data_IF_742649873932
#
_entry.id   IF_742649873932
#
_cell.length_a   1.000
_cell.length_b   1.000
_cell.length_c   1.000
_cell.angle_alpha   90.00
_cell.angle_beta   90.00
_cell.angle_gamma   90.00
#
_symmetry.space_group_name_H-M   'P 1'
#
loop_
_entity.id
_entity.type
_entity.pdbx_description
1 polymer ?
#
# COMPACT_ATOMS: atom_id res chain seq x y z
N UNK A 1 -31.44 -8.74 2.97
CA UNK A 1 -31.00 -7.58 2.55
C UNK A 1 -29.24 -7.76 2.74
N UNK A 2 -28.63 -7.83 1.14
CA UNK A 2 -27.20 -8.07 1.13
C UNK A 2 -26.84 -6.73 1.05
N UNK A 3 -25.68 -6.47 2.27
CA UNK A 3 -24.96 -5.20 2.03
C UNK A 3 -24.07 -5.35 0.95
N UNK A 4 -23.75 -4.35 0.04
CA UNK A 4 -23.29 -4.18 -0.89
C UNK A 4 -21.40 -3.65 0.02
N UNK A 5 -20.53 -4.74 -0.23
CA UNK A 5 -19.40 -4.18 0.21
C UNK A 5 -18.77 -2.71 -0.48
N UNK A 6 -18.56 -1.66 0.31
CA UNK A 6 -17.89 -0.34 0.03
C UNK A 6 -16.81 -0.98 -1.36
N UNK A 7 -16.96 -0.41 -2.61
CA UNK A 7 -16.08 -0.69 -3.33
C UNK A 7 -14.72 -0.21 -2.76
N UNK A 8 -13.43 -0.74 -3.04
CA UNK A 8 -12.19 -0.72 -2.36
C UNK A 8 -11.97 0.73 -3.17
N UNK A 9 -11.39 1.42 -2.61
CA UNK A 9 -10.82 2.42 -3.44
C UNK A 9 -9.67 2.15 -4.34
N UNK A 10 -9.24 3.08 -5.51
CA UNK A 10 -8.49 2.54 -6.44
C UNK A 10 -7.21 2.38 -5.47
N UNK A 11 -6.28 1.51 -6.00
CA UNK A 11 -5.03 1.61 -5.28
C UNK A 11 -4.05 0.70 -6.50
N UNK A 12 -2.79 1.70 -6.21
CA UNK A 12 -1.27 1.40 -7.29
C UNK A 12 -1.46 -0.10 -7.53
N UNK A 13 -1.73 -0.80 -6.72
CA UNK A 13 -1.09 -2.49 -6.79
C UNK A 13 -1.78 -3.30 -7.08
N UNK A 14 -3.29 -2.84 -7.51
CA UNK A 14 -4.29 -2.99 -8.30
C UNK A 14 -4.36 -2.92 -9.70
N UNK A 15 -3.50 -1.88 -9.96
CA UNK A 15 -3.65 -1.03 -11.18
C UNK A 15 -2.13 -1.88 -11.85
N UNK A 16 -0.99 -2.25 -10.77
CA UNK A 16 0.06 -3.16 -11.15
C UNK A 16 -0.35 -4.84 -11.84
N UNK A 17 -1.32 -5.19 -10.74
CA UNK A 17 -1.67 -7.06 -11.24
C UNK A 17 -2.75 -6.56 -12.38
N UNK A 18 -3.90 -5.56 -12.54
CA UNK A 18 -4.73 -5.90 -13.68
C UNK A 18 -3.42 -5.50 -14.91
N UNK A 19 -2.49 -4.90 -14.97
CA UNK A 19 -1.73 -4.98 -15.96
C UNK A 19 -0.79 -6.17 -16.44
N UNK A 20 -0.23 -6.76 -14.95
CA UNK A 20 0.38 -8.19 -15.02
C UNK A 20 -0.44 -9.07 -15.56
N UNK A 21 -1.67 -9.37 -15.30
CA UNK A 21 -2.53 -9.77 -15.78
C UNK A 21 -2.96 -9.64 -17.31
N UNK A 22 -2.96 -8.76 -18.13
CA UNK A 22 -2.95 -8.11 -18.89
C UNK A 22 -1.76 -9.07 -19.92
N UNK A 23 -0.41 -8.47 -19.33
CA UNK A 23 0.52 -9.22 -19.81
C UNK A 23 0.71 -10.71 -20.35
N UNK A 24 0.10 -11.69 -18.99
CA UNK A 24 -0.19 -12.95 -19.32
C UNK A 24 -1.16 -13.09 -20.47
N UNK A 25 -1.88 -12.56 -20.36
CA UNK A 25 -3.07 -13.20 -21.41
C UNK A 25 -2.82 -12.69 -22.58
N UNK A 26 -1.76 -11.21 -22.79
CA UNK A 26 -1.18 -11.57 -24.25
C UNK A 26 -0.58 -12.13 -24.89
N UNK A 27 0.68 -13.54 -23.70
CA UNK A 27 1.32 -14.03 -24.16
C UNK A 27 0.36 -15.44 -24.14
N UNK A 28 -0.49 -15.65 -23.89
CA UNK A 28 -1.09 -17.05 -23.40
C UNK A 28 -1.49 -17.70 -25.25
N UNK A 29 -1.19 -18.69 -25.27
CA UNK A 29 -1.08 -19.78 -26.49
C UNK A 29 -2.18 -19.95 -27.27
N UNK A 30 -3.21 -20.46 -25.73
CA UNK A 30 -4.91 -21.39 -25.57
C UNK A 30 -5.74 -19.96 -26.07
N UNK A 31 -5.61 -18.77 -25.27
CA UNK A 31 -6.58 -17.77 -25.85
C UNK A 31 -5.86 -16.77 -25.50
N UNK A 32 -4.98 -16.26 -26.66
CA UNK A 32 -4.35 -14.62 -26.74
C UNK A 32 -5.37 -13.51 -27.10
N UNK A 33 -5.34 -12.34 -25.82
CA UNK A 33 -5.67 -11.53 -25.39
C UNK A 33 -5.74 -10.55 -26.77
N UNK A 34 -6.84 -9.95 -27.59
CA UNK A 34 -6.94 -8.63 -28.72
C UNK A 34 -6.29 -7.63 -28.38
N UNK A 35 -4.76 -7.12 -29.33
CA UNK A 35 -4.11 -6.67 -29.32
C UNK A 35 -5.04 -4.78 -28.98
N UNK A 36 -6.29 -4.55 -29.70
CA UNK A 36 -6.39 -3.17 -29.29
C UNK A 36 -7.22 -3.15 -27.81
N UNK A 37 -7.91 -4.08 -27.24
CA UNK A 37 -7.69 -4.10 -26.44
C UNK A 37 -6.55 -4.16 -25.38
N UNK A 38 -5.40 -4.65 -25.29
CA UNK A 38 -4.78 -4.55 -24.58
C UNK A 38 -3.84 -3.21 -24.65
N UNK A 39 -4.06 -2.12 -25.86
CA UNK A 39 -3.30 -0.81 -26.24
C UNK A 39 -4.49 -0.33 -25.14
N UNK A 40 -5.23 -0.10 -25.39
CA UNK A 40 -6.84 0.57 -24.23
C UNK A 40 -6.71 0.54 -22.69
N UNK A 41 -5.77 -0.67 -22.35
CA UNK A 41 -5.81 -1.52 -21.36
C UNK A 41 -4.16 -0.35 -20.25
N UNK A 42 -3.40 -0.57 -21.50
CA UNK A 42 -2.65 0.07 -21.55
C UNK A 42 -2.40 1.42 -21.09
N UNK A 43 -3.07 2.34 -22.06
CA UNK A 43 -3.68 3.85 -22.18
C UNK A 43 -4.36 3.98 -20.65
N UNK A 44 -5.55 3.84 -20.40
CA UNK A 44 -6.33 3.60 -18.54
C UNK A 44 -5.33 3.87 -17.55
N UNK A 45 -4.15 2.39 -17.61
CA UNK A 45 -3.12 2.17 -16.41
C UNK A 45 -2.15 3.70 -16.79
N UNK A 46 -1.39 3.92 -17.52
CA UNK A 46 -1.07 5.48 -17.77
C UNK A 46 -1.44 6.55 -17.15
N UNK A 47 -2.93 7.14 -17.30
CA UNK A 47 -3.33 7.73 -17.38
C UNK A 47 -3.68 7.51 -15.53
N UNK A 48 -3.62 6.23 -15.02
CA UNK A 48 -3.64 5.94 -13.61
C UNK A 48 -2.57 6.39 -12.66
N UNK A 49 -1.42 5.95 -13.78
CA UNK A 49 0.19 6.45 -13.18
C UNK A 49 0.40 7.86 -13.11
N UNK A 50 -0.20 8.83 -14.38
CA UNK A 50 0.28 10.31 -13.96
C UNK A 50 -0.74 10.69 -12.88
N UNK A 51 -2.04 10.11 -12.86
CA UNK A 51 -2.74 10.90 -11.91
C UNK A 51 -2.11 10.58 -9.88
N UNK A 52 -0.97 9.70 -10.31
CA UNK A 52 -0.95 8.97 -8.70
C UNK A 52 0.67 10.13 -8.73
N UNK A 53 1.27 10.59 -10.08
CA UNK A 53 2.54 11.57 -10.24
C UNK A 53 2.06 13.09 -9.22
N UNK A 54 0.79 13.25 -10.02
CA UNK A 54 -0.19 14.65 -9.70
C UNK A 54 -0.59 14.74 -8.11
N UNK A 55 -0.80 13.31 -7.56
CA UNK A 55 -1.17 13.20 -6.39
C UNK A 55 0.29 13.40 -5.65
N UNK A 56 1.72 12.94 -5.74
CA UNK A 56 2.51 12.72 -4.88
C UNK A 56 3.33 14.38 -5.31
N UNK A 57 3.02 15.04 -6.44
CA UNK A 57 3.37 16.37 -6.15
C UNK A 57 2.63 17.62 -5.11
N UNK A 58 1.02 16.68 -5.30
CA UNK A 58 0.38 17.63 -4.19
C UNK A 58 0.62 17.24 -2.81
N UNK A 59 1.04 16.28 -2.41
CA UNK A 59 1.52 16.00 -1.04
C UNK A 59 3.13 16.82 -1.13
N UNK A 60 3.86 16.57 -2.09
CA UNK A 60 5.17 17.72 -1.51
C UNK A 60 5.04 18.89 -1.64
N UNK A 61 4.04 19.66 -2.37
CA UNK A 61 3.31 20.90 -2.35
C UNK A 61 3.02 21.57 -1.16
N UNK A 62 2.32 20.76 -0.26
CA UNK A 62 1.36 20.86 0.96
C UNK A 62 2.07 20.07 2.09
N UNK A 63 3.25 19.60 2.38
CA UNK A 63 4.05 19.40 3.20
C UNK A 63 3.30 17.74 3.87
N UNK A 64 2.79 17.20 3.24
CA UNK A 64 1.75 16.30 3.41
C UNK A 64 2.90 14.73 3.26
N UNK A 65 2.66 13.86 4.01
CA UNK A 65 3.53 12.53 3.86
C UNK A 65 3.16 11.38 3.70
N UNK A 66 1.73 11.48 3.44
CA UNK A 66 0.83 10.79 3.03
C UNK A 66 0.06 10.08 1.66
N UNK A 67 -0.18 9.09 0.74
CA UNK A 67 -0.98 9.06 0.21
C UNK A 67 -2.11 8.36 -0.29
N UNK A 68 -3.20 8.34 -0.06
CA UNK A 68 -4.05 7.29 -0.07
C UNK A 68 -4.19 6.22 -1.36
N UNK A 69 -3.43 6.77 -2.45
CA UNK A 69 -3.59 6.00 -3.65
C UNK A 69 -2.15 4.71 -3.67
N UNK A 70 -1.02 5.40 -3.18
CA UNK A 70 0.42 5.26 -3.28
C UNK A 70 0.71 4.69 -2.02
N UNK A 71 0.05 4.63 -0.73
CA UNK A 71 0.51 4.01 0.45
C UNK A 71 -0.03 2.29 0.29
N UNK A 72 0.46 1.46 0.75
CA UNK A 72 0.36 0.06 1.19
C UNK A 72 -0.37 0.24 2.21
N UNK A 73 -1.67 -0.36 2.14
CA UNK A 73 -2.53 -0.60 3.20
C UNK A 73 -2.18 -1.22 4.23
N UNK A 74 -1.95 -0.79 5.41
CA UNK A 74 -1.50 -1.33 6.56
C UNK A 74 -2.36 -2.60 6.28
N UNK A 75 -1.34 -3.62 6.33
CA UNK A 75 -2.03 -4.85 7.02
C UNK A 75 -3.02 -4.66 8.43
N UNK A 76 -3.56 -5.55 7.94
CA UNK A 76 -4.97 -5.35 9.40
C UNK A 76 -4.26 -6.02 10.34
N UNK A 77 -4.13 -5.28 11.85
CA UNK A 77 -3.38 -5.66 12.87
C UNK A 77 -3.78 -6.96 13.25
N UNK A 78 -2.67 -8.10 12.10
CA UNK A 78 -2.60 -9.20 12.48
C UNK A 78 -3.03 -9.34 14.16
N UNK A 79 -4.44 -9.62 14.75
CA UNK A 79 -4.94 -10.10 15.71
C UNK A 79 -4.02 -10.65 16.38
N UNK A 80 -2.77 -10.64 16.58
CA UNK A 80 -1.80 -11.55 17.50
C UNK A 80 -2.77 -12.38 18.72
N UNK A 81 -3.41 -13.63 18.23
CA UNK A 81 -3.68 -14.59 19.00
C UNK A 81 -3.66 -14.54 20.49
N UNK A 82 -4.48 -13.86 21.65
CA UNK A 82 -3.64 -13.27 22.49
C UNK A 82 -2.36 -13.63 23.56
N UNK A 83 -2.09 -12.84 23.47
CA UNK A 83 -0.55 -13.22 24.59
C UNK A 83 -1.42 -12.32 25.25
N UNK A 84 -1.93 -12.73 26.53
CA UNK A 84 -2.53 -12.09 27.51
C UNK A 84 -1.56 -11.65 28.05
N UNK A 85 -2.01 -9.68 28.58
CA UNK A 85 -1.84 -8.61 29.09
C UNK A 85 -0.57 -9.09 29.72
N UNK A 86 0.68 -8.06 29.47
CA UNK A 86 1.53 -7.76 30.26
C UNK A 86 2.44 -6.53 29.75
N UNK A 87 2.08 -5.04 30.07
CA UNK A 87 2.58 -3.99 30.34
C UNK A 87 3.94 -3.86 30.16
N UNK A 88 4.15 -3.89 28.31
CA UNK A 88 5.90 -3.62 28.01
C UNK A 88 6.10 -1.86 29.04
N UNK A 89 7.09 -1.78 29.19
CA UNK A 89 8.04 -1.11 28.75
C UNK A 89 9.75 -1.35 28.42
N UNK A 90 10.04 -1.06 27.83
CA UNK A 90 11.27 -0.55 27.81
C UNK A 90 12.58 -1.64 27.21
N UNK A 91 13.50 -0.93 26.36
CA UNK A 91 14.87 -1.27 26.58
C UNK A 91 15.64 -1.63 27.78
N UNK A 92 16.00 -2.94 27.75
CA UNK A 92 16.37 -4.10 29.02
C UNK A 92 17.44 -2.81 29.84
N UNK A 93 17.16 -1.44 30.12
CA UNK A 93 18.10 -0.67 31.54
C UNK A 93 17.21 -0.97 32.27
N UNK A 94 16.86 -2.04 33.49
CA UNK A 94 16.30 -1.79 34.49
C UNK A 94 16.28 -1.08 35.65
N UNK A 95 17.65 -0.44 35.59
CA UNK A 95 18.07 0.81 36.30
C UNK A 95 19.01 1.39 35.77
N UNK A 96 19.27 2.91 36.30
CA UNK A 96 20.18 3.78 35.77
C UNK A 96 20.67 4.48 36.75
N UNK A 97 21.73 3.85 37.67
CA UNK A 97 22.37 4.61 39.16
C UNK A 97 23.15 6.20 38.70
N UNK A 98 23.04 7.61 38.86
CA UNK A 98 23.81 8.29 38.39
C UNK A 98 24.65 8.63 39.78
N UNK A 99 25.92 8.19 39.84
CA UNK A 99 26.94 8.77 40.50
C UNK A 99 27.00 10.20 40.29
N UNK A 100 27.04 11.53 41.20
CA UNK A 100 27.84 12.66 41.52
C UNK A 100 29.11 13.05 42.07
N UNK A 101 30.07 12.94 41.41
CA UNK A 101 31.27 13.00 41.94
C UNK A 101 31.70 14.26 42.93
N UNK A 102 32.17 14.25 44.24
CA UNK A 102 31.52 15.18 45.54
C UNK A 102 33.29 15.50 45.63
N UNK A 103 33.87 16.71 44.98
CA UNK A 103 35.10 16.88 44.41
C UNK A 103 35.62 18.12 44.07
#
# INVERSE_FOLDING_TARGET
MSGKTPAAKPHIEQVRQSLLDTLADLRSRENPMDIERAKAVATVASVLVDTAKVENEYLKLTGQDRSDFLEIPADPPVAHLGVSESPAPRNGITAITRHHLRG
#
